data_IF_978038778672
#
_entry.id   IF_978038778672
#
_cell.length_a   1.000
_cell.length_b   1.000
_cell.length_c   1.000
_cell.angle_alpha   90.00
_cell.angle_beta   90.00
_cell.angle_gamma   90.00
#
_symmetry.space_group_name_H-M   'P 1'
#
loop_
_entity.id
_entity.type
_entity.pdbx_description
1 polymer ?
#
# COMPACT_ATOMS: atom_id res chain seq x y z
N UNK A 1 62.78 -42.98 -26.31
CA UNK A 1 62.17 -42.09 -25.49
C UNK A 1 62.35 -40.60 -26.32
N UNK A 2 61.14 -39.79 -26.54
CA UNK A 2 60.74 -38.12 -27.06
C UNK A 2 61.55 -37.78 -27.79
N UNK A 3 61.04 -37.34 -28.97
CA UNK A 3 60.26 -36.26 -29.70
C UNK A 3 60.73 -35.29 -30.69
N UNK A 4 59.73 -35.16 -31.46
CA UNK A 4 58.46 -34.53 -31.60
C UNK A 4 57.92 -34.27 -32.95
N UNK A 5 56.91 -34.43 -33.22
CA UNK A 5 56.38 -34.01 -34.73
C UNK A 5 55.72 -32.27 -34.65
N UNK A 6 55.97 -32.28 -36.12
CA UNK A 6 55.81 -30.44 -36.34
C UNK A 6 53.88 -30.87 -36.87
N UNK A 7 53.37 -29.98 -36.16
CA UNK A 7 52.08 -28.69 -37.23
C UNK A 7 51.51 -29.35 -38.32
N UNK A 8 50.28 -28.83 -37.87
CA UNK A 8 49.40 -28.67 -38.61
C UNK A 8 48.09 -27.61 -37.94
N UNK A 9 47.89 -26.66 -38.58
CA UNK A 9 46.85 -25.93 -38.47
C UNK A 9 45.51 -26.35 -39.17
N UNK A 10 44.12 -25.47 -38.36
CA UNK A 10 42.84 -24.95 -38.95
C UNK A 10 41.78 -25.54 -38.12
N UNK A 11 40.72 -24.56 -38.42
CA UNK A 11 39.20 -24.52 -38.41
C UNK A 11 38.83 -24.18 -37.03
N UNK A 12 38.29 -23.20 -36.84
CA UNK A 12 37.28 -22.71 -35.82
C UNK A 12 36.24 -23.70 -35.76
N UNK A 13 35.24 -23.85 -34.61
CA UNK A 13 34.06 -24.47 -34.55
C UNK A 13 33.52 -23.42 -33.19
N UNK A 14 33.13 -22.52 -33.43
CA UNK A 14 32.73 -21.38 -32.06
C UNK A 14 31.45 -21.88 -31.21
N UNK A 15 31.78 -22.00 -30.35
CA UNK A 15 30.70 -22.03 -29.29
C UNK A 15 30.64 -20.79 -27.85
N UNK A 16 29.64 -20.32 -28.92
CA UNK A 16 28.94 -19.52 -28.12
C UNK A 16 28.41 -19.33 -26.78
N UNK A 17 28.33 -19.81 -25.76
CA UNK A 17 27.32 -19.73 -24.54
C UNK A 17 26.16 -18.57 -25.03
N UNK A 18 24.94 -19.27 -25.12
CA UNK A 18 23.78 -18.57 -24.64
C UNK A 18 23.88 -18.50 -23.80
N UNK A 19 24.04 -17.01 -23.32
CA UNK A 19 24.18 -16.25 -21.73
C UNK A 19 21.88 -16.35 -22.23
N UNK A 20 21.50 -17.48 -21.41
CA UNK A 20 20.25 -17.28 -21.18
C UNK A 20 19.89 -16.66 -20.03
N UNK A 21 19.39 -15.25 -20.24
CA UNK A 21 19.15 -14.08 -18.92
C UNK A 21 17.82 -14.93 -18.59
N UNK A 22 18.29 -15.52 -17.56
CA UNK A 22 16.93 -15.51 -16.61
C UNK A 22 16.56 -14.05 -16.40
N UNK A 23 15.29 -13.82 -17.36
CA UNK A 23 14.55 -12.34 -16.48
C UNK A 23 13.71 -12.84 -15.72
N UNK A 24 14.14 -13.45 -14.69
CA UNK A 24 13.38 -13.07 -13.42
C UNK A 24 12.40 -12.33 -13.49
N UNK A 25 11.19 -12.24 -14.14
CA UNK A 25 9.66 -10.76 -13.84
C UNK A 25 9.38 -11.32 -12.67
N UNK A 26 10.03 -10.47 -11.66
CA UNK A 26 9.00 -10.13 -10.01
C UNK A 26 7.50 -9.60 -10.88
N UNK A 27 7.10 -10.71 -10.62
CA UNK A 27 5.10 -10.66 -10.76
C UNK A 27 5.23 -10.05 -9.05
N UNK A 28 5.40 -8.81 -8.95
CA UNK A 28 4.61 -7.95 -7.48
C UNK A 28 3.52 -8.23 -7.56
N UNK A 29 2.64 -9.20 -7.34
CA UNK A 29 1.10 -9.28 -7.26
C UNK A 29 0.97 -8.46 -6.04
N UNK A 30 0.08 -7.57 -6.43
CA UNK A 30 -0.34 -6.58 -5.21
C UNK A 30 -0.90 -7.21 -4.33
N UNK A 31 -0.92 -8.17 -3.64
CA UNK A 31 -1.25 -8.86 -2.16
C UNK A 31 -0.36 -8.90 -1.19
N UNK A 32 0.77 -8.37 -1.65
CA UNK A 32 1.80 -8.17 -0.37
C UNK A 32 1.69 -6.92 -0.14
N UNK A 33 1.42 -5.64 -0.51
CA UNK A 33 1.08 -4.73 0.35
C UNK A 33 -0.13 -4.76 0.93
N UNK A 34 -1.46 -5.29 0.52
CA UNK A 34 -2.88 -5.20 0.72
C UNK A 34 -2.05 -6.19 2.59
N UNK A 35 -1.76 -7.06 2.42
CA UNK A 35 -1.16 -7.95 3.69
C UNK A 35 -0.58 -7.28 4.86
N UNK A 36 0.50 -6.14 4.20
CA UNK A 36 1.15 -5.45 4.94
C UNK A 36 0.92 -4.51 5.70
N UNK A 37 -0.02 -3.96 5.25
CA UNK A 37 -1.17 -3.15 5.77
C UNK A 37 -1.61 -3.05 6.95
N UNK A 38 -1.99 -4.72 6.85
CA UNK A 38 -2.70 -5.31 7.51
C UNK A 38 -2.34 -6.45 9.10
N UNK A 39 -0.48 -6.17 9.15
CA UNK A 39 -0.35 -6.48 9.52
C UNK A 39 0.92 -6.04 10.93
N UNK A 40 0.94 -6.35 12.33
CA UNK A 40 2.00 -6.05 13.42
C UNK A 40 1.36 -6.29 14.84
N UNK A 41 2.19 -5.74 15.58
CA UNK A 41 2.27 -6.96 17.11
C UNK A 41 1.04 -5.86 18.07
N UNK A 42 0.19 -5.51 17.68
CA UNK A 42 -1.22 -5.24 17.96
C UNK A 42 -2.11 -6.56 17.04
N UNK A 43 -2.95 -6.97 18.12
CA UNK A 43 -3.90 -8.09 17.81
C UNK A 43 -4.95 -7.05 17.54
N UNK A 44 -5.71 -7.38 16.35
CA UNK A 44 -6.95 -6.60 16.35
C UNK A 44 -6.85 -5.55 14.93
N UNK A 45 -7.85 -4.50 15.08
CA UNK A 45 -7.97 -3.28 14.04
C UNK A 45 -7.12 -2.87 13.94
N UNK A 46 -5.91 -2.12 15.15
CA UNK A 46 -4.93 -1.64 14.67
C UNK A 46 -3.66 -2.07 13.88
N UNK A 47 -3.22 -3.58 13.71
CA UNK A 47 -2.73 -3.91 12.67
C UNK A 47 -1.11 -2.91 12.44
N UNK A 48 -0.54 -3.16 13.56
CA UNK A 48 0.80 -2.55 13.45
C UNK A 48 1.09 -0.72 13.33
N UNK A 49 -0.39 -0.19 13.34
CA UNK A 49 -0.30 1.41 13.30
C UNK A 49 0.21 2.32 15.15
N UNK A 50 1.33 2.94 14.97
CA UNK A 50 1.31 3.52 16.16
C UNK A 50 1.26 4.90 15.65
N UNK A 51 1.04 5.67 17.14
CA UNK A 51 0.63 7.22 17.19
C UNK A 51 2.30 7.85 17.97
N UNK A 52 2.65 8.73 17.37
CA UNK A 52 3.04 9.96 18.14
C UNK A 52 2.63 9.75 19.63
N UNK A 53 3.03 9.56 21.13
CA UNK A 53 2.74 9.22 21.91
C UNK A 53 2.24 10.65 22.70
N UNK A 54 2.41 12.11 21.84
CA UNK A 54 2.14 13.09 22.74
C UNK A 54 0.18 13.47 22.52
N UNK A 55 -0.20 12.83 21.84
CA UNK A 55 -1.63 13.37 21.47
C UNK A 55 -2.43 12.55 22.33
N UNK A 56 -3.74 12.91 22.65
CA UNK A 56 -4.81 12.17 22.96
C UNK A 56 -5.42 11.38 21.95
N UNK A 57 -5.82 9.55 22.42
CA UNK A 57 -5.98 8.33 21.60
C UNK A 57 -6.97 8.81 20.71
N UNK A 58 -6.70 8.92 19.47
CA UNK A 58 -7.49 8.99 18.25
C UNK A 58 -7.83 7.53 17.88
N UNK A 59 -8.97 6.67 17.76
CA UNK A 59 -8.58 5.37 17.58
C UNK A 59 -8.73 5.45 15.94
N UNK A 60 -7.55 4.59 15.51
CA UNK A 60 -7.61 4.35 13.85
C UNK A 60 -7.86 2.61 13.90
N UNK A 61 -8.63 2.34 13.21
CA UNK A 61 -8.72 1.04 12.85
C UNK A 61 -8.85 0.64 10.99
N UNK A 62 -8.46 -0.45 10.74
CA UNK A 62 -7.75 -0.75 9.49
C UNK A 62 -8.28 -2.26 9.20
N UNK A 63 -9.06 -2.58 8.34
CA UNK A 63 -9.91 -4.12 7.74
C UNK A 63 -10.07 -4.24 6.21
N UNK A 64 -10.21 -5.50 6.08
CA UNK A 64 -10.86 -6.06 4.75
C UNK A 64 -12.10 -5.62 4.54
N UNK A 65 -12.60 -4.77 3.63
CA UNK A 65 -14.36 -5.57 3.37
C UNK A 65 -14.62 -6.72 3.23
N UNK A 66 -16.13 -6.20 3.39
CA UNK A 66 -16.74 -7.87 3.89
C UNK A 66 -17.06 -9.15 2.62
N UNK A 67 -16.03 -9.92 2.80
CA UNK A 67 -16.10 -11.39 1.84
C UNK A 67 -17.82 -11.69 1.26
N UNK A 68 -18.61 -11.40 1.82
CA UNK A 68 -19.90 -11.53 1.69
C UNK A 68 -20.39 -11.19 0.63
N UNK A 69 -19.84 -9.38 0.54
CA UNK A 69 -19.99 -8.84 -0.53
C UNK A 69 -19.39 -8.40 -1.85
N UNK A 70 -18.52 -9.50 -1.85
CA UNK A 70 -17.13 -9.31 -2.59
C UNK A 70 -16.13 -8.34 -2.61
N UNK A 71 -16.23 -7.94 -1.15
CA UNK A 71 -15.17 -6.60 -1.23
C UNK A 71 -14.28 -6.78 -0.37
N UNK A 72 -13.70 -7.75 -0.09
CA UNK A 72 -12.87 -8.38 0.64
C UNK A 72 -11.43 -7.90 -0.02
N UNK A 73 -11.02 -7.19 -1.29
CA UNK A 73 -10.01 -6.68 -2.26
C UNK A 73 -9.86 -5.34 -1.61
N UNK A 74 -10.94 -4.78 -0.88
CA UNK A 74 -10.40 -3.51 -0.83
C UNK A 74 -9.81 -3.14 1.50
N UNK A 75 -9.23 -2.43 1.30
CA UNK A 75 -9.05 -1.83 2.79
C UNK A 75 -10.06 -1.11 3.11
N UNK A 76 -10.49 -0.89 4.48
CA UNK A 76 -11.61 0.34 4.98
C UNK A 76 -10.57 0.39 5.87
N UNK A 77 -10.38 2.06 6.35
CA UNK A 77 -9.40 2.66 7.86
C UNK A 77 -10.53 3.47 8.38
N UNK A 78 -10.95 3.46 9.17
CA UNK A 78 -11.43 4.43 10.22
C UNK A 78 -10.61 4.93 11.11
N UNK A 79 -11.15 6.50 10.97
CA UNK A 79 -10.06 7.31 12.10
C UNK A 79 -10.25 8.32 12.77
N UNK A 80 -10.77 8.56 13.75
CA UNK A 80 -11.57 9.79 14.74
C UNK A 80 -10.75 11.10 14.40
N UNK A 81 -10.75 12.20 13.75
CA UNK A 81 -9.98 13.03 13.87
C UNK A 81 -10.86 14.71 13.78
N UNK A 82 -10.24 15.73 13.76
CA UNK A 82 -8.78 16.03 14.58
C UNK A 82 -9.43 15.31 16.24
N UNK A 83 -7.95 15.52 17.08
CA UNK A 83 -8.23 14.41 18.04
C UNK A 83 -8.87 15.24 19.39
N UNK A 84 -8.95 16.12 19.38
CA UNK A 84 -9.47 17.33 20.87
C UNK A 84 -10.70 17.70 20.49
N UNK A 85 -11.84 17.01 19.91
CA UNK A 85 -13.29 16.96 20.17
C UNK A 85 -14.09 17.76 19.63
N UNK A 86 -13.60 18.60 18.48
CA UNK A 86 -14.34 19.40 17.63
C UNK A 86 -15.97 19.07 16.98
N UNK A 87 -16.87 19.56 16.47
CA UNK A 87 -17.98 19.05 16.15
C UNK A 87 -18.12 18.01 14.83
N UNK A 88 -16.65 17.96 14.90
CA UNK A 88 -15.96 16.70 13.51
C UNK A 88 -15.26 15.48 14.14
N UNK A 89 -15.62 15.13 15.27
CA UNK A 89 -15.25 13.78 15.82
C UNK A 89 -16.15 12.62 14.83
N UNK A 90 -16.79 12.89 14.16
CA UNK A 90 -17.27 11.97 12.87
C UNK A 90 -16.12 10.88 12.81
N UNK A 91 -16.11 9.24 13.33
CA UNK A 91 -15.05 8.94 12.38
C UNK A 91 -15.09 8.89 10.66
N UNK A 92 -14.12 9.25 10.28
CA UNK A 92 -13.97 9.56 8.92
C UNK A 92 -13.61 8.12 8.40
N UNK A 93 -14.07 7.33 7.54
CA UNK A 93 -13.40 6.19 6.63
C UNK A 93 -13.16 6.55 5.38
N UNK A 94 -12.23 6.14 4.91
CA UNK A 94 -11.31 6.16 3.63
C UNK A 94 -11.14 4.86 3.21
N UNK A 95 -10.92 4.24 1.58
CA UNK A 95 -11.15 3.26 1.03
C UNK A 95 -9.88 3.11 0.19
N UNK A 96 -9.24 2.35 0.37
CA UNK A 96 -8.01 1.70 -0.46
C UNK A 96 -8.85 0.62 -1.28
N UNK A 97 -8.77 0.71 -2.89
CA UNK A 97 -9.66 -0.07 -3.59
C UNK A 97 -8.64 0.13 -4.76
N UNK A 98 -7.87 -1.40 -5.21
CA UNK A 98 -7.34 -1.47 -6.45
C UNK A 98 -8.10 -1.77 -7.53
N UNK A 99 -9.38 -2.72 -6.78
CA UNK A 99 -10.14 -3.15 -8.16
C UNK A 99 -11.17 -2.36 -8.63
N UNK A 100 -11.35 -1.27 -7.43
CA UNK A 100 -12.90 -0.74 -7.84
C UNK A 100 -14.13 -0.95 -7.28
N UNK A 101 -14.01 -2.09 -6.41
CA UNK A 101 -15.35 -2.97 -5.57
C UNK A 101 -16.22 -2.13 -4.81
N UNK A 102 -15.55 -0.38 -4.44
CA UNK A 102 -16.42 1.08 -3.87
C UNK A 102 -16.20 1.72 -4.78
N UNK A 103 -15.82 1.86 -6.21
CA UNK A 103 -15.87 2.92 -6.93
C UNK A 103 -17.24 4.14 -6.82
N UNK A 104 -18.53 3.29 -6.90
CA UNK A 104 -19.72 3.75 -6.75
C UNK A 104 -20.37 4.50 -5.27
N UNK A 105 -19.30 4.24 -3.96
CA UNK A 105 -19.58 4.72 -2.50
C UNK A 105 -18.81 5.47 -2.07
N UNK A 106 -17.50 5.82 -3.00
CA UNK A 106 -16.69 7.02 -2.68
C UNK A 106 -16.53 8.25 -3.19
N UNK A 107 -15.98 9.46 -2.56
CA UNK A 107 -15.96 10.89 -3.21
C UNK A 107 -15.18 10.82 -4.27
N UNK A 108 -14.14 9.54 -4.91
CA UNK A 108 -13.52 9.69 -6.02
C UNK A 108 -13.13 8.73 -6.13
N UNK A 109 -11.97 8.23 -6.68
CA UNK A 109 -11.11 6.87 -6.97
C UNK A 109 -10.28 6.74 -6.27
N UNK A 110 -9.52 5.73 -5.72
CA UNK A 110 -8.00 5.02 -5.38
C UNK A 110 -6.96 5.61 -6.62
N UNK A 111 -6.02 6.26 -5.88
CA UNK A 111 -5.07 6.38 -6.64
C UNK A 111 -3.71 6.20 -6.25
N UNK A 112 -3.34 5.02 -7.11
CA UNK A 112 -1.81 4.24 -6.49
C UNK A 112 -0.86 5.48 -6.90
N UNK A 113 -0.65 6.32 -7.57
CA UNK A 113 0.33 6.99 -7.64
C UNK A 113 0.18 8.58 -7.79
N UNK A 114 -0.19 8.38 -6.36
CA UNK A 114 -0.80 10.55 -6.12
C UNK A 114 0.65 11.44 -6.09
N UNK A 115 0.20 12.73 -6.06
CA UNK A 115 1.14 13.70 -5.24
C UNK A 115 0.41 13.80 -3.90
N UNK A 116 1.04 13.96 -2.82
CA UNK A 116 0.87 15.07 -1.36
C UNK A 116 0.65 16.29 -1.49
N UNK A 117 -0.59 16.75 -1.47
CA UNK A 117 -0.49 17.96 -1.44
C UNK A 117 -0.07 18.74 -0.39
N UNK A 118 0.31 20.16 -0.47
CA UNK A 118 1.23 21.13 0.21
C UNK A 118 0.19 21.13 1.65
N UNK A 119 -1.04 20.98 1.69
CA UNK A 119 -1.67 21.52 2.58
C UNK A 119 -2.31 20.17 3.51
N UNK A 120 -1.66 18.98 2.77
CA UNK A 120 -2.20 17.56 3.74
C UNK A 120 -2.01 17.99 5.24
N UNK A 121 -2.69 17.08 6.03
CA UNK A 121 -2.55 17.19 7.47
C UNK A 121 -2.13 15.96 8.37
N UNK A 122 -0.58 15.85 8.73
CA UNK A 122 -0.06 14.72 9.06
C UNK A 122 -0.79 14.10 10.45
N UNK A 123 -0.73 13.41 10.20
CA UNK A 123 -2.04 12.58 11.17
C UNK A 123 -0.82 12.41 12.57
N UNK A 124 0.15 12.13 12.67
CA UNK A 124 1.46 11.22 13.61
C UNK A 124 1.07 10.26 13.76
N UNK A 125 -0.27 9.54 12.85
CA UNK A 125 0.42 7.85 12.58
C UNK A 125 1.25 7.62 11.62
N UNK A 126 1.97 6.55 11.37
CA UNK A 126 2.74 5.37 10.92
C UNK A 126 2.38 3.78 11.02
N UNK A 127 2.29 3.13 10.32
CA UNK A 127 2.67 1.53 10.22
C UNK A 127 4.17 1.48 10.68
N UNK A 128 4.25 -0.02 11.32
CA UNK A 128 5.79 -0.58 11.35
C UNK A 128 6.31 -0.53 10.42
N UNK A 129 5.93 -0.55 9.11
CA UNK A 129 7.00 -0.86 7.73
C UNK A 129 7.15 0.48 7.25
N UNK A 130 6.73 1.46 7.66
CA UNK A 130 7.35 3.25 7.33
C UNK A 130 6.64 3.92 6.50
N UNK A 131 4.95 3.29 6.25
CA UNK A 131 4.09 4.15 6.26
C UNK A 131 3.34 5.06 7.06
N UNK A 132 3.69 6.46 6.33
CA UNK A 132 2.83 7.50 7.02
C UNK A 132 1.24 7.85 7.17
N UNK A 133 0.59 8.18 7.67
CA UNK A 133 -1.24 8.23 7.59
C UNK A 133 -1.46 10.23 7.26
N UNK A 134 -1.26 10.73 6.21
CA UNK A 134 -2.07 12.01 6.25
C UNK A 134 -3.31 12.10 5.41
N UNK A 135 -4.08 13.44 5.83
CA UNK A 135 -5.40 13.71 5.39
C UNK A 135 -5.49 15.09 4.76
N UNK A 136 -6.38 15.22 3.48
CA UNK A 136 -6.67 16.34 3.41
C UNK A 136 -7.37 16.93 4.24
N UNK A 137 -7.28 18.43 4.32
CA UNK A 137 -8.03 19.40 4.93
C UNK A 137 -9.35 19.26 5.02
N UNK A 138 -10.25 18.89 4.01
CA UNK A 138 -11.64 18.86 4.46
C UNK A 138 -12.12 17.46 3.97
N UNK A 139 -10.93 16.29 4.91
CA UNK A 139 -11.32 15.07 4.92
C UNK A 139 -11.85 14.36 3.49
N UNK A 140 -11.72 14.64 2.85
CA UNK A 140 -12.05 13.63 1.11
C UNK A 140 -11.07 12.37 1.07
N UNK A 141 -10.06 12.59 1.61
CA UNK A 141 -8.96 11.94 0.93
C UNK A 141 -7.99 11.46 2.29
N UNK A 142 -7.47 10.27 2.67
CA UNK A 142 -6.28 9.94 3.46
C UNK A 142 -4.95 9.25 2.01
N UNK A 143 -4.11 9.86 2.81
CA UNK A 143 -2.85 9.42 1.91
C UNK A 143 -1.93 8.70 2.49
N UNK A 144 -1.54 7.43 2.27
CA UNK A 144 -0.83 6.93 2.60
C UNK A 144 0.84 6.86 2.05
N UNK A 145 1.46 7.76 3.01
CA UNK A 145 3.14 7.89 2.23
C UNK A 145 4.10 6.97 2.83
N UNK A 146 4.71 6.31 1.65
CA UNK A 146 5.83 5.47 2.04
C UNK A 146 7.20 5.97 1.06
N UNK A 147 7.87 6.71 1.84
CA UNK A 147 8.89 7.27 0.82
C UNK A 147 8.35 8.11 0.26
N UNK A 148 8.85 7.94 -1.44
CA UNK A 148 8.45 8.91 -2.35
C UNK A 148 7.13 8.74 -3.21
N UNK A 149 6.76 7.26 -2.33
CA UNK A 149 5.32 6.90 -3.09
C UNK A 149 4.19 6.90 -2.09
N UNK A 150 3.02 7.84 -2.71
CA UNK A 150 1.98 8.30 -2.08
C UNK A 150 0.54 7.67 -3.18
N UNK A 151 -0.27 6.93 -2.20
CA UNK A 151 -1.47 6.50 -2.38
C UNK A 151 -2.47 7.37 -1.98
N UNK A 152 -3.50 7.45 -2.40
CA UNK A 152 -4.96 8.78 -2.31
C UNK A 152 -6.00 7.47 -2.07
N UNK A 153 -6.65 7.62 -0.86
CA UNK A 153 -7.58 6.37 -0.56
C UNK A 153 -8.73 7.65 -0.39
N UNK A 154 -9.91 7.67 -1.06
CA UNK A 154 -11.63 8.44 -1.17
C UNK A 154 -12.33 8.03 -0.17
N UNK A 155 -12.86 9.41 0.94
CA UNK A 155 -13.71 9.05 1.99
C UNK A 155 -14.50 8.44 1.25
N UNK A 156 -15.59 7.45 1.86
CA UNK A 156 -16.69 7.04 1.75
C UNK A 156 -17.76 7.93 2.14
N UNK A 157 -18.76 7.84 0.95
CA UNK A 157 -19.88 9.22 1.47
C UNK A 157 -20.97 8.18 1.65
N UNK A 158 -20.97 6.94 1.61
CA UNK A 158 -22.15 5.96 1.89
C UNK A 158 -21.92 5.02 2.91
N UNK A 159 -22.94 4.45 4.09
CA UNK A 159 -22.35 3.21 4.55
C UNK A 159 -22.07 2.01 3.57
N UNK A 160 -20.81 1.02 3.81
CA UNK A 160 -20.59 0.09 3.58
C UNK A 160 -21.12 -0.76 3.73
N UNK A 161 -22.25 -1.37 4.35
CA UNK A 161 -23.08 -2.04 4.33
C UNK A 161 -24.05 -2.97 2.54
N UNK A 162 -23.23 -3.60 2.91
CA UNK A 162 -24.13 -4.63 1.43
C UNK A 162 -25.48 -3.87 0.97
N UNK A 163 -25.54 -3.50 -0.54
CA UNK A 163 -26.50 -2.86 -1.05
C UNK A 163 -27.62 -3.56 -1.05
#
# INVERSE_FOLDING_TARGET
>A
MLAGHHDERVTARGWAPLLALLVLATSACGSDDHERLLTGDHDGLQAGWERDQELPASVIRIYEGETHCDMDSALILEIHWPPDGGTENAGHSFVRDPEGVFAERTDGSFDPDAELPDDAITTGWQHGTGVALWLADDFSTAYAVDGDSVEAWPALTSGWICA
#
